data_IF_454637913099
#
_entry.id   IF_454637913099
#
_cell.length_a   1.000
_cell.length_b   1.000
_cell.length_c   1.000
_cell.angle_alpha   90.00
_cell.angle_beta   90.00
_cell.angle_gamma   90.00
#
_symmetry.space_group_name_H-M   'P 1'
#
loop_
_entity.id
_entity.type
_entity.pdbx_description
1 polymer ?
#
# COMPACT_ATOMS: atom_id res chain seq x y z
N UNK A 1 12.37 11.78 28.04
CA UNK A 1 11.65 10.99 27.34
C UNK A 1 11.79 11.49 25.16
N UNK A 2 12.42 12.14 25.06
CA UNK A 2 12.80 13.05 23.70
C UNK A 2 14.08 12.00 23.02
N UNK A 3 14.82 11.70 23.21
CA UNK A 3 16.21 11.26 23.09
C UNK A 3 15.96 9.53 22.64
N UNK A 4 15.25 9.07 22.88
CA UNK A 4 15.05 7.23 22.40
C UNK A 4 13.92 7.29 21.04
N UNK A 5 13.17 8.06 21.06
CA UNK A 5 12.94 8.00 19.72
C UNK A 5 13.59 8.62 18.72
N UNK A 6 14.51 9.57 18.57
CA UNK A 6 15.16 9.90 17.85
C UNK A 6 16.49 8.93 17.11
N UNK A 7 16.76 7.99 17.95
CA UNK A 7 17.48 7.01 17.64
C UNK A 7 16.83 5.66 17.09
N UNK A 8 15.78 5.53 17.34
CA UNK A 8 14.71 4.71 16.27
C UNK A 8 14.72 4.92 15.12
N UNK A 9 13.89 6.10 14.61
CA UNK A 9 13.82 6.70 13.79
C UNK A 9 15.07 6.92 12.65
N UNK A 10 16.37 7.05 13.04
CA UNK A 10 17.59 6.98 12.81
C UNK A 10 18.24 6.12 12.38
N UNK A 11 18.29 4.31 13.19
CA UNK A 11 18.34 3.52 12.54
C UNK A 11 17.02 3.03 11.53
N UNK A 12 15.93 3.21 11.36
CA UNK A 12 15.30 2.69 10.43
C UNK A 12 15.34 3.48 9.27
N UNK A 13 15.73 4.42 9.19
CA UNK A 13 16.19 5.65 8.23
C UNK A 13 17.52 4.87 7.48
N UNK A 14 17.94 4.65 8.34
CA UNK A 14 20.12 4.17 8.06
C UNK A 14 19.67 2.53 7.78
N UNK A 15 18.58 1.81 8.24
CA UNK A 15 18.36 0.64 7.28
C UNK A 15 18.16 0.73 5.83
N UNK A 16 16.57 1.75 5.79
CA UNK A 16 16.96 1.91 4.36
C UNK A 16 17.80 2.31 3.37
N UNK A 17 18.28 3.15 3.89
CA UNK A 17 19.05 3.77 3.01
C UNK A 17 20.38 3.10 2.58
N UNK A 18 20.86 1.90 2.80
CA UNK A 18 21.94 0.65 2.86
C UNK A 18 21.09 0.45 1.69
N UNK A 19 19.54 -0.06 1.23
CA UNK A 19 19.35 -0.42 0.27
C UNK A 19 18.98 -0.12 -0.78
N UNK A 20 18.43 0.99 -0.51
CA UNK A 20 18.80 2.39 -1.29
C UNK A 20 19.91 2.87 -2.20
N UNK A 21 20.67 3.08 -1.52
CA UNK A 21 22.10 2.85 -1.95
C UNK A 21 22.83 2.44 -2.45
N UNK A 22 23.22 1.27 -2.25
CA UNK A 22 23.19 0.28 -3.06
C UNK A 22 22.44 -0.03 -4.42
N UNK A 23 21.33 0.09 -4.80
CA UNK A 23 20.77 -0.10 -6.10
C UNK A 23 21.11 1.15 -6.71
N UNK A 24 21.04 2.54 -6.11
CA UNK A 24 21.28 3.94 -6.61
C UNK A 24 22.76 4.01 -7.23
N UNK A 25 23.84 3.36 -5.79
CA UNK A 25 24.85 3.30 -6.82
C UNK A 25 25.36 2.24 -7.55
N UNK A 26 24.65 1.26 -7.49
CA UNK A 26 24.82 -0.22 -8.70
C UNK A 26 24.31 0.60 -10.27
N UNK A 27 23.05 0.93 -10.29
CA UNK A 27 22.35 2.22 -11.25
C UNK A 27 23.80 3.13 -11.76
N UNK A 28 23.90 3.56 -10.69
CA UNK A 28 25.01 4.98 -11.29
C UNK A 28 26.08 4.40 -12.19
N UNK A 29 27.03 3.06 -11.50
CA UNK A 29 28.42 2.99 -11.78
C UNK A 29 27.92 1.89 -13.20
N UNK A 30 26.78 1.27 -13.59
CA UNK A 30 26.43 0.95 -15.08
C UNK A 30 26.19 2.00 -15.51
N UNK A 31 25.99 2.97 -15.68
CA UNK A 31 25.54 4.50 -16.41
C UNK A 31 27.19 5.47 -16.72
N UNK A 32 27.85 4.93 -16.12
CA UNK A 32 29.25 5.52 -15.99
C UNK A 32 30.25 5.04 -16.54
N UNK A 33 30.03 3.01 -16.53
CA UNK A 33 30.65 2.29 -16.82
C UNK A 33 30.93 1.64 -18.34
N UNK A 34 29.36 2.31 -18.54
CA UNK A 34 29.43 1.39 -20.12
C UNK A 34 29.73 3.06 -20.92
N UNK A 35 30.66 2.43 -22.50
CA UNK A 35 30.77 3.27 -22.95
C UNK A 35 29.59 3.17 -24.42
N UNK A 36 28.76 2.05 -24.52
CA UNK A 36 27.48 2.14 -25.21
C UNK A 36 26.57 0.76 -25.20
N UNK A 37 25.83 1.74 -25.55
CA UNK A 37 24.09 1.00 -24.79
C UNK A 37 23.96 -0.26 -26.40
N UNK A 38 24.53 -1.27 -25.53
CA UNK A 38 24.35 -2.76 -26.28
C UNK A 38 23.38 -3.51 -25.36
N UNK A 39 23.49 -4.85 -25.80
CA UNK A 39 22.97 -6.06 -24.92
C UNK A 39 22.79 -6.39 -23.80
N UNK A 40 24.37 -6.23 -23.35
CA UNK A 40 25.36 -6.37 -21.89
C UNK A 40 24.70 -4.92 -20.73
N UNK A 41 24.59 -3.85 -21.94
CA UNK A 41 23.84 -2.98 -20.66
C UNK A 41 22.79 -2.96 -20.19
N UNK A 42 21.60 -3.78 -21.13
CA UNK A 42 20.46 -4.07 -20.73
C UNK A 42 20.28 -5.03 -19.56
N UNK A 43 21.32 -5.76 -19.92
CA UNK A 43 21.19 -7.15 -18.76
C UNK A 43 21.83 -6.84 -17.22
N UNK A 44 22.94 -6.08 -17.26
CA UNK A 44 23.11 -5.34 -16.32
C UNK A 44 22.36 -4.61 -15.55
N UNK A 45 21.36 -3.79 -16.10
CA UNK A 45 19.97 -2.87 -15.32
C UNK A 45 19.24 -3.69 -15.18
N UNK A 46 18.76 -5.04 -15.89
CA UNK A 46 17.86 -6.02 -15.58
C UNK A 46 18.38 -6.76 -13.94
N UNK A 47 19.84 -7.49 -14.10
CA UNK A 47 20.16 -7.71 -12.87
C UNK A 47 20.02 -6.84 -11.55
N UNK A 48 20.07 -5.85 -11.98
CA UNK A 48 20.23 -4.29 -10.28
C UNK A 48 18.65 -4.92 -9.74
N UNK A 49 17.88 -4.53 -11.51
CA UNK A 49 16.44 -4.56 -10.37
C UNK A 49 15.93 -5.35 -10.32
N UNK A 50 15.95 -6.78 -10.43
CA UNK A 50 15.70 -7.76 -9.98
C UNK A 50 16.63 -8.38 -8.71
N UNK A 51 17.90 -7.57 -8.52
CA UNK A 51 18.28 -7.77 -6.94
C UNK A 51 17.72 -6.78 -6.27
N UNK A 52 17.19 -5.82 -6.61
CA UNK A 52 16.64 -4.53 -6.01
C UNK A 52 15.21 -5.42 -5.65
N UNK A 53 14.15 -6.37 -5.74
CA UNK A 53 13.32 -6.88 -5.80
C UNK A 53 12.14 -6.97 -6.31
N UNK A 54 12.69 -6.45 -7.73
CA UNK A 54 11.57 -5.74 -8.38
C UNK A 54 11.18 -7.15 -9.11
N UNK A 55 9.77 -7.60 -9.60
CA UNK A 55 9.95 -9.03 -10.06
C UNK A 55 9.88 -8.94 -11.64
N UNK A 56 10.09 -10.03 -12.00
CA UNK A 56 10.69 -10.89 -13.67
C UNK A 56 9.84 -9.34 -14.53
N UNK A 57 8.50 -10.18 -14.41
CA UNK A 57 7.61 -9.18 -15.42
C UNK A 57 7.95 -8.17 -15.42
N UNK A 58 7.56 -7.49 -14.54
CA UNK A 58 8.04 -5.89 -14.02
C UNK A 58 8.96 -5.24 -14.56
N UNK A 59 10.48 -6.05 -14.61
CA UNK A 59 11.66 -5.70 -14.84
C UNK A 59 11.79 -5.78 -16.47
N UNK A 60 10.92 -6.71 -17.23
CA UNK A 60 11.75 -6.97 -18.44
C UNK A 60 10.78 -5.56 -19.12
N UNK A 61 8.96 -5.86 -18.80
CA UNK A 61 8.57 -4.48 -19.12
C UNK A 61 9.03 -2.81 -18.74
N UNK A 62 10.01 -2.94 -17.92
CA UNK A 62 10.56 -1.65 -17.65
C UNK A 62 11.52 -1.58 -18.78
N UNK A 63 12.44 -2.74 -19.29
CA UNK A 63 13.58 -2.65 -19.94
C UNK A 63 13.06 -2.85 -21.33
N UNK A 64 12.10 -3.20 -22.07
CA UNK A 64 11.63 -2.69 -22.86
C UNK A 64 10.67 -1.48 -23.20
N UNK A 65 10.05 -0.97 -22.89
CA UNK A 65 9.92 0.76 -22.96
C UNK A 65 11.23 1.26 -22.32
N UNK A 66 12.67 0.96 -21.71
CA UNK A 66 14.16 1.70 -22.08
C UNK A 66 14.21 1.77 -23.81
N UNK A 67 13.78 0.22 -23.73
CA UNK A 67 15.01 -0.31 -25.63
C UNK A 67 13.95 1.31 -26.54
N UNK A 68 12.62 0.95 -26.24
CA UNK A 68 11.89 2.08 -27.16
C UNK A 68 12.59 3.16 -27.38
N UNK A 69 12.30 4.07 -26.18
CA UNK A 69 12.55 5.08 -25.53
C UNK A 69 14.32 5.35 -26.08
N UNK A 70 15.07 5.00 -26.12
CA UNK A 70 16.38 4.85 -26.28
C UNK A 70 16.47 5.09 -27.77
N UNK A 71 15.81 4.10 -28.87
CA UNK A 71 15.76 4.35 -30.17
C UNK A 71 14.61 5.08 -30.74
N UNK A 72 13.28 5.45 -29.82
CA UNK A 72 12.87 6.59 -30.61
C UNK A 72 13.71 7.93 -30.60
N UNK A 73 14.23 8.25 -28.98
CA UNK A 73 15.37 9.71 -28.84
C UNK A 73 16.67 9.28 -29.16
N UNK A 74 17.07 8.22 -30.42
CA UNK A 74 18.36 8.46 -31.02
C UNK A 74 19.45 8.49 -30.13
N UNK A 75 19.26 8.12 -28.68
CA UNK A 75 20.10 8.25 -27.54
C UNK A 75 21.16 6.80 -27.78
N UNK A 76 22.67 7.68 -27.94
CA UNK A 76 24.27 6.71 -27.78
C UNK A 76 24.60 6.32 -26.38
N UNK A 77 24.41 7.88 -25.64
CA UNK A 77 25.30 7.66 -24.40
C UNK A 77 24.81 7.16 -23.16
N UNK A 78 25.30 6.26 -22.42
CA UNK A 78 24.39 5.55 -21.63
C UNK A 78 23.77 6.20 -20.49
N UNK A 79 24.71 7.36 -20.51
CA UNK A 79 24.62 8.44 -18.91
C UNK A 79 22.98 9.09 -19.28
N UNK A 80 22.85 8.92 -20.62
CA UNK A 80 21.33 9.61 -20.55
C UNK A 80 20.25 8.70 -20.95
N UNK A 81 20.69 7.64 -20.53
CA UNK A 81 19.80 6.72 -20.55
C UNK A 81 18.72 6.81 -19.07
N UNK A 82 19.45 7.49 -18.05
CA UNK A 82 19.44 7.43 -16.22
C UNK A 82 17.85 8.06 -15.98
N UNK A 83 17.62 8.90 -16.86
CA UNK A 83 16.49 9.94 -16.87
C UNK A 83 15.51 8.67 -17.97
N UNK A 84 15.48 8.15 -18.51
CA UNK A 84 14.50 7.48 -19.42
C UNK A 84 14.33 5.86 -18.50
N UNK A 85 15.28 5.62 -17.41
CA UNK A 85 14.57 4.70 -17.05
C UNK A 85 14.02 4.86 -16.16
N UNK A 86 14.22 5.98 -15.12
CA UNK A 86 13.58 7.08 -13.99
C UNK A 86 12.16 7.06 -14.35
N UNK A 87 11.37 7.51 -15.58
CA UNK A 87 10.67 7.76 -16.12
C UNK A 87 9.76 6.56 -16.80
N UNK A 88 10.52 5.32 -17.37
CA UNK A 88 9.90 4.23 -17.48
C UNK A 88 9.74 3.34 -16.32
N UNK A 89 10.05 3.46 -14.84
CA UNK A 89 9.95 2.58 -13.80
C UNK A 89 8.78 3.39 -13.30
N UNK A 90 8.90 4.96 -13.37
CA UNK A 90 7.14 5.58 -13.19
C UNK A 90 5.96 5.27 -13.69
N UNK A 91 6.12 5.20 -15.32
CA UNK A 91 5.27 4.90 -16.03
C UNK A 91 4.38 3.39 -15.54
N UNK A 92 5.40 2.70 -15.16
CA UNK A 92 5.10 1.43 -14.66
C UNK A 92 4.30 1.19 -13.21
N UNK A 93 4.83 2.39 -12.54
CA UNK A 93 4.09 2.52 -11.06
C UNK A 93 2.81 3.20 -11.29
N UNK A 94 2.37 3.93 -12.33
CA UNK A 94 1.64 4.66 -12.71
C UNK A 94 0.18 3.63 -12.92
N UNK A 95 -0.67 3.32 -12.15
CA UNK A 95 -2.00 2.34 -12.04
C UNK A 95 -2.90 3.13 -13.11
N UNK A 96 -3.01 4.22 -12.96
CA UNK A 96 -3.96 5.48 -12.87
C UNK A 96 -5.11 5.73 -12.50
N UNK A 97 -5.91 6.88 -12.52
CA UNK A 97 -7.03 6.81 -11.43
C UNK A 97 -7.63 5.50 -11.16
N UNK A 98 -8.08 4.59 -11.63
CA UNK A 98 -8.79 3.47 -11.48
C UNK A 98 -8.51 2.67 -10.49
N UNK A 99 -6.86 2.88 -9.84
CA UNK A 99 -6.47 2.10 -8.89
C UNK A 99 -7.17 2.77 -7.39
N UNK A 100 -7.29 3.52 -7.44
CA UNK A 100 -7.91 4.57 -5.79
C UNK A 100 -9.39 4.85 -5.64
N UNK A 101 -10.51 4.23 -6.59
CA UNK A 101 -11.59 4.32 -6.55
C UNK A 101 -12.42 4.46 -5.50
N UNK A 102 -12.07 4.27 -4.13
CA UNK A 102 -12.48 4.80 -2.75
C UNK A 102 -11.61 6.21 -2.38
N UNK A 103 -11.31 7.35 -3.24
CA UNK A 103 -11.07 8.44 -3.10
C UNK A 103 -12.30 9.61 -3.68
N UNK A 104 -12.70 8.69 -4.75
CA UNK A 104 -13.57 9.63 -5.23
C UNK A 104 -15.47 8.90 -5.36
N UNK A 105 -15.73 7.69 -4.72
CA UNK A 105 -16.80 7.14 -4.67
C UNK A 105 -16.93 6.41 -3.49
N UNK A 106 -17.97 6.86 -2.58
CA UNK A 106 -18.66 6.31 -1.15
C UNK A 106 -17.94 4.19 -1.57
N UNK A 107 -17.17 4.33 -0.24
CA UNK A 107 -16.41 2.45 -0.79
C UNK A 107 -16.14 2.27 0.96
N UNK A 108 -16.48 0.66 0.63
CA UNK A 108 -15.71 0.03 2.19
C UNK A 108 -14.29 -0.44 1.87
N UNK A 109 -13.34 0.02 2.78
CA UNK A 109 -11.97 -0.64 2.45
C UNK A 109 -11.40 -1.53 3.49
N UNK A 110 -11.67 -2.58 3.22
CA UNK A 110 -10.83 -3.90 3.96
C UNK A 110 -9.43 -3.69 4.09
N UNK A 111 -8.84 -3.30 5.23
CA UNK A 111 -6.96 -3.52 5.02
C UNK A 111 -6.45 -4.89 5.61
N UNK A 112 -6.22 -5.28 4.93
CA UNK A 112 -5.82 -7.15 5.15
C UNK A 112 -4.16 -7.31 5.18
N UNK A 113 -3.93 -8.28 5.79
CA UNK A 113 -2.37 -8.81 5.97
C UNK A 113 -2.02 -9.56 7.00
N UNK A 114 -0.67 -9.94 7.57
CA UNK A 114 -0.31 -10.69 8.30
C UNK A 114 -0.31 -9.90 9.58
N UNK A 115 -0.17 -10.55 10.70
CA UNK A 115 0.50 -9.48 12.09
C UNK A 115 1.25 -8.94 11.88
N UNK A 116 1.62 -7.56 12.73
CA UNK A 116 2.47 -6.72 12.67
C UNK A 116 2.98 -6.16 11.41
N UNK A 117 2.34 -6.42 10.33
CA UNK A 117 3.31 -5.66 9.40
C UNK A 117 2.46 -4.32 9.26
N UNK A 118 1.55 -3.95 9.91
CA UNK A 118 1.16 -2.25 10.37
C UNK A 118 -0.26 -1.86 9.76
N UNK A 119 -1.25 -2.79 9.74
CA UNK A 119 -2.49 -2.83 9.38
C UNK A 119 -3.42 -1.80 9.92
N UNK A 120 -3.28 -1.51 11.08
CA UNK A 120 -3.94 -0.73 12.22
C UNK A 120 -3.46 0.85 12.18
N UNK A 121 -2.12 0.42 12.18
CA UNK A 121 -1.28 1.72 11.79
C UNK A 121 -1.55 2.14 10.59
N UNK A 122 -1.51 1.82 9.19
CA UNK A 122 -1.95 2.43 8.03
C UNK A 122 -3.37 2.78 8.30
N UNK A 123 -4.69 1.65 8.95
CA UNK A 123 -5.83 2.64 8.97
C UNK A 123 -5.93 3.74 9.32
N UNK A 124 -5.11 3.94 10.63
CA UNK A 124 -5.33 5.46 11.31
C UNK A 124 -4.39 6.13 10.70
N UNK A 125 -3.10 6.33 9.66
CA UNK A 125 -3.01 7.27 9.22
C UNK A 125 -3.50 7.74 8.16
N UNK A 126 -4.16 6.52 7.25
CA UNK A 126 -5.09 6.89 5.59
C UNK A 126 -6.80 7.47 6.40
N UNK A 127 -6.89 7.38 7.72
CA UNK A 127 -7.89 8.13 7.88
C UNK A 127 -7.63 9.45 7.95
N UNK A 128 -6.64 9.72 9.09
CA UNK A 128 -6.08 11.45 9.13
C UNK A 128 -5.92 11.93 7.65
N UNK A 129 -5.57 11.23 6.76
CA UNK A 129 -5.00 11.68 5.55
C UNK A 129 -6.38 11.80 4.41
N UNK A 130 -7.32 11.21 5.02
CA UNK A 130 -8.56 11.36 4.24
C UNK A 130 -9.90 12.28 4.59
N UNK A 131 -9.47 12.59 6.13
CA UNK A 131 -9.83 13.83 6.86
C UNK A 131 -9.62 14.91 6.24
N UNK A 132 -8.60 14.98 6.41
CA UNK A 132 -7.35 16.17 6.12
C UNK A 132 -8.30 16.53 4.54
N UNK A 133 -8.16 15.16 3.64
CA UNK A 133 -9.13 15.61 2.53
C UNK A 133 -10.93 16.45 2.45
N UNK A 134 -10.86 16.37 3.89
CA UNK A 134 -12.62 17.11 3.96
C UNK A 134 -13.51 15.61 3.72
N UNK A 135 -12.94 14.60 3.84
CA UNK A 135 -13.42 13.16 3.48
C UNK A 135 -14.41 13.15 4.76
N UNK A 136 -15.62 12.60 5.07
CA UNK A 136 -16.63 11.69 5.87
C UNK A 136 -16.04 10.21 6.43
N UNK A 137 -14.99 10.13 7.25
CA UNK A 137 -14.42 8.52 7.42
C UNK A 137 -15.10 8.16 8.50
N UNK A 138 -15.03 6.84 8.33
CA UNK A 138 -15.49 5.93 9.93
C UNK A 138 -14.83 4.78 9.93
N UNK A 139 -14.05 4.60 10.41
CA UNK A 139 -13.43 3.19 11.28
C UNK A 139 -14.28 2.34 12.09
N UNK A 140 -13.94 0.70 11.51
CA UNK A 140 -14.89 -0.29 12.08
C UNK A 140 -13.44 -1.22 12.87
N UNK A 141 -13.45 -1.67 13.58
CA UNK A 141 -12.86 -2.32 14.39
C UNK A 141 -12.61 -3.90 14.78
N UNK A 142 -12.82 -4.15 13.28
CA UNK A 142 -12.90 -5.63 13.04
C UNK A 142 -11.73 -6.51 13.13
N UNK A 143 -10.73 -6.50 14.03
CA UNK A 143 -10.00 -7.29 14.69
C UNK A 143 -10.12 -7.68 15.99
N UNK A 144 -10.93 -8.55 16.30
CA UNK A 144 -11.67 -8.77 17.50
C UNK A 144 -10.98 -9.65 18.64
N UNK A 145 -9.75 -10.36 17.52
CA UNK A 145 -9.07 -11.24 18.25
C UNK A 145 -7.91 -10.73 19.13
N UNK A 146 -7.20 -9.70 18.72
CA UNK A 146 -6.76 -8.88 19.48
C UNK A 146 -7.04 -8.45 20.64
N UNK A 147 -6.47 -8.44 22.01
CA UNK A 147 -7.36 -7.79 23.55
C UNK A 147 -6.80 -6.30 23.17
N UNK A 148 -5.57 -5.70 22.95
CA UNK A 148 -5.57 -4.71 22.46
C UNK A 148 -5.58 -3.30 21.07
N UNK A 149 -6.25 -4.17 20.07
CA UNK A 149 -6.52 -3.95 18.76
C UNK A 149 -7.46 -2.89 18.60
N UNK A 150 -8.48 -2.66 19.37
CA UNK A 150 -9.50 -1.88 19.93
C UNK A 150 -8.90 -0.67 19.98
N UNK A 151 -8.36 -0.75 21.46
CA UNK A 151 -8.53 0.24 22.13
C UNK A 151 -6.78 0.85 21.34
N UNK A 152 -5.82 0.04 20.70
CA UNK A 152 -5.00 0.90 19.71
C UNK A 152 -5.60 1.76 18.51
N UNK A 153 -6.66 1.19 17.94
CA UNK A 153 -7.38 1.59 16.47
C UNK A 153 -8.20 3.20 17.23
N UNK A 154 -8.82 3.14 18.30
CA UNK A 154 -9.50 3.99 19.31
C UNK A 154 -8.64 5.14 19.44
N UNK A 155 -7.34 5.15 19.75
CA UNK A 155 -6.77 6.03 20.04
C UNK A 155 -6.04 6.71 18.51
N UNK A 156 -5.95 5.90 17.48
CA UNK A 156 -6.07 6.46 16.04
C UNK A 156 -7.19 7.12 15.88
N UNK A 157 -7.85 6.71 15.70
CA UNK A 157 -9.91 7.55 15.58
C UNK A 157 -9.77 8.82 16.79
N UNK A 158 -9.80 8.95 17.37
CA UNK A 158 -9.17 10.17 18.37
C UNK A 158 -8.07 11.02 17.86
N UNK A 159 -6.88 10.43 17.11
CA UNK A 159 -5.76 11.80 16.53
C UNK A 159 -6.22 12.23 15.30
N UNK A 160 -7.16 11.18 14.43
CA UNK A 160 -7.31 11.43 13.55
C UNK A 160 -8.97 12.52 13.52
N UNK A 161 -9.54 12.30 14.50
CA UNK A 161 -10.62 13.18 14.89
C UNK A 161 -11.69 12.53 13.78
N UNK A 162 -11.75 10.77 13.74
CA UNK A 162 -12.87 10.54 13.12
C UNK A 162 -13.63 9.45 13.53
N UNK A 163 -14.60 8.69 13.56
CA UNK A 163 -16.18 8.08 14.72
C UNK A 163 -15.33 6.77 14.48
N UNK A 164 -15.69 5.63 15.43
CA UNK A 164 -15.34 4.46 15.13
C UNK A 164 -16.50 3.46 15.64
N UNK A 165 -16.64 1.99 14.80
CA UNK A 165 -17.72 1.43 15.53
C UNK A 165 -16.62 0.36 15.51
N UNK A 166 -16.95 -0.67 16.50
CA UNK A 166 -16.32 -1.51 17.99
C UNK A 166 -17.58 -2.26 18.17
N UNK A 167 -16.53 -3.58 18.80
CA UNK A 167 -17.62 -4.31 19.74
C UNK A 167 -16.65 -4.91 20.83
N UNK A 168 -17.11 -5.82 21.67
CA UNK A 168 -16.44 -6.24 22.52
C UNK A 168 -15.49 -7.33 22.23
N UNK A 169 -14.34 -7.30 23.24
CA UNK A 169 -13.30 -8.23 22.41
C UNK A 169 -13.82 -9.73 22.29
N UNK A 170 -13.64 -10.72 21.52
CA UNK A 170 -14.40 -11.99 20.60
C UNK A 170 -15.85 -11.41 19.99
N UNK A 171 -16.30 -10.55 19.80
CA UNK A 171 -16.90 -10.56 18.78
C UNK A 171 -16.87 -10.55 17.34
N UNK A 172 -18.00 -11.09 16.91
CA UNK A 172 -17.62 -11.68 15.54
C UNK A 172 -17.30 -10.61 14.34
N UNK A 173 -16.07 -10.22 13.78
CA UNK A 173 -16.17 -9.67 12.96
C UNK A 173 -16.83 -8.83 11.99
N UNK A 174 -17.37 -10.01 11.36
CA UNK A 174 -18.76 -9.77 10.34
C UNK A 174 -19.45 -9.03 11.06
N UNK A 175 -20.40 -9.02 12.01
CA UNK A 175 -21.14 -8.47 12.80
C UNK A 175 -20.78 -6.77 13.09
N UNK A 176 -19.53 -6.90 13.32
CA UNK A 176 -18.91 -5.27 13.55
C UNK A 176 -18.80 -4.72 12.12
N UNK A 177 -18.36 -5.14 11.28
CA UNK A 177 -18.36 -4.66 10.08
C UNK A 177 -19.65 -4.39 9.07
N UNK A 178 -20.56 -5.09 9.46
CA UNK A 178 -22.20 -4.86 9.47
C UNK A 178 -22.96 -3.80 9.61
N UNK A 179 -22.45 -3.85 11.17
CA UNK A 179 -22.83 -2.46 12.09
C UNK A 179 -22.31 -0.92 11.61
N UNK A 180 -21.08 -1.12 11.24
CA UNK A 180 -20.15 -0.03 10.76
C UNK A 180 -20.55 0.25 9.27
N UNK A 181 -21.09 -0.31 8.63
CA UNK A 181 -21.59 -0.26 7.12
C UNK A 181 -23.04 0.34 7.28
N UNK A 182 -23.52 -0.41 7.99
CA UNK A 182 -25.11 0.45 8.85
C UNK A 182 -24.27 2.01 9.44
N UNK A 183 -23.61 1.93 10.16
CA UNK A 183 -23.38 3.23 10.63
C UNK A 183 -23.25 4.85 9.81
N UNK A 184 -22.30 3.96 8.77
CA UNK A 184 -21.21 4.82 8.03
C UNK A 184 -22.64 5.25 6.64
N UNK A 185 -23.35 4.49 6.09
CA UNK A 185 -24.95 5.15 5.39
C UNK A 185 -25.43 6.09 6.64
N UNK A 186 -25.67 6.12 7.78
CA UNK A 186 -26.26 6.68 7.94
C UNK A 186 -26.06 8.14 8.54
N UNK A 187 -24.50 8.15 8.61
CA UNK A 187 -23.87 9.49 8.74
C UNK A 187 -23.79 9.80 7.09
N UNK A 188 -23.89 9.31 6.29
CA UNK A 188 -23.51 9.58 4.99
C UNK A 188 -21.85 10.16 4.51
N UNK A 189 -21.54 8.59 5.50
CA UNK A 189 -19.68 8.93 5.18
C UNK A 189 -19.12 8.36 4.02
N UNK A 190 -17.97 8.96 3.33
CA UNK A 190 -17.28 8.72 1.91
C UNK A 190 -16.28 7.73 2.16
N UNK A 191 -15.96 7.18 3.15
CA UNK A 191 -14.97 6.00 3.44
C UNK A 191 -15.41 5.54 4.50
N UNK A 192 -15.44 3.88 4.37
CA UNK A 192 -15.52 3.29 6.04
C UNK A 192 -14.11 2.40 5.46
N UNK A 193 -13.19 2.29 6.65
CA UNK A 193 -12.01 1.84 6.73
C UNK A 193 -12.16 0.69 7.56
N UNK A 194 -11.75 -0.48 7.34
CA UNK A 194 -12.27 -1.80 8.41
C UNK A 194 -10.55 -2.54 8.71
N UNK A 195 -10.32 -2.16 9.80
CA UNK A 195 -8.74 -3.35 10.58
C UNK A 195 -9.03 -4.40 10.91
N UNK A 196 -8.36 -4.93 10.12
CA UNK A 196 -9.32 -6.30 10.32
C UNK A 196 -7.80 -7.59 11.17
N UNK A 197 -8.18 -8.72 11.36
CA UNK A 197 -7.52 -9.41 12.20
C UNK A 197 -6.11 -9.96 10.97
N UNK A 198 -4.89 -10.18 11.61
CA UNK A 198 -3.74 -10.65 10.26
C UNK A 198 -3.53 -11.86 10.41
N UNK A 199 -5.02 -12.80 10.43
CA UNK A 199 -4.77 -14.24 10.48
C UNK A 199 -5.72 -14.92 9.64
N UNK A 200 -4.84 -15.32 8.45
CA UNK A 200 -6.11 -15.55 7.39
C UNK A 200 -7.01 -16.87 7.14
N UNK A 201 -6.31 -17.85 7.88
CA UNK A 201 -6.41 -19.28 7.04
C UNK A 201 -7.32 -20.13 8.22
N UNK A 202 -7.48 -19.77 9.84
CA UNK A 202 -7.81 -20.67 10.78
C UNK A 202 -9.16 -20.30 11.52
N UNK A 203 -9.86 -19.19 11.09
CA UNK A 203 -10.81 -18.97 12.00
C UNK A 203 -12.05 -18.67 10.84
N UNK A 204 -12.96 -19.50 11.45
CA UNK A 204 -14.39 -19.16 10.82
C UNK A 204 -15.20 -18.49 10.62
N UNK A 205 -15.18 -17.98 11.39
CA UNK A 205 -15.46 -16.02 11.11
C UNK A 205 -14.81 -15.10 10.49
N UNK A 206 -13.27 -15.88 10.30
CA UNK A 206 -12.96 -14.28 9.32
C UNK A 206 -12.89 -14.76 8.12
N UNK A 207 -13.51 -16.24 7.35
CA UNK A 207 -13.45 -16.87 6.44
C UNK A 207 -14.83 -16.04 6.27
N UNK A 208 -15.72 -16.04 6.71
CA UNK A 208 -17.02 -15.54 6.94
C UNK A 208 -16.85 -13.78 6.11
N UNK A 209 -16.24 -13.22 6.80
CA UNK A 209 -15.50 -11.23 6.45
C UNK A 209 -15.66 -11.36 5.12
N UNK A 210 -14.52 -12.31 4.62
CA UNK A 210 -14.07 -11.87 3.32
C UNK A 210 -14.78 -12.98 1.83
N UNK A 211 -15.74 -14.14 2.64
CA UNK A 211 -16.49 -14.54 2.18
C UNK A 211 -18.17 -14.22 1.49
N UNK A 212 -18.45 -13.04 2.62
CA UNK A 212 -19.96 -12.98 2.87
C UNK A 212 -19.83 -11.73 1.97
N UNK A 213 -20.97 -12.21 0.99
CA UNK A 213 -21.33 -11.34 -0.60
C UNK A 213 -21.89 -10.13 -0.06
N UNK A 214 -21.44 -9.25 -0.77
CA UNK A 214 -21.53 -7.53 -0.86
C UNK A 214 -22.99 -7.62 -0.78
N UNK A 215 -23.38 -6.10 -0.20
CA UNK A 215 -24.78 -5.74 -0.56
C UNK A 215 -25.13 -5.69 -1.90
N UNK A 216 -24.42 -5.44 -2.99
CA UNK A 216 -24.31 -5.22 -4.44
C UNK A 216 -24.69 -6.83 -4.88
N UNK A 217 -24.21 -8.27 -4.46
CA UNK A 217 -24.46 -9.18 -5.07
C UNK A 217 -25.62 -9.85 -4.29
N UNK A 218 -26.01 -9.37 -3.07
CA UNK A 218 -27.76 -9.81 -2.88
C UNK A 218 -28.55 -9.72 -3.82
N UNK A 219 -28.08 -8.24 -4.00
CA UNK A 219 -29.60 -7.51 -5.14
C UNK A 219 -29.40 -8.45 -6.52
N UNK A 220 -28.45 -8.83 -7.06
CA UNK A 220 -28.94 -9.66 -8.40
C UNK A 220 -29.10 -11.09 -7.90
N UNK A 221 -29.91 -11.88 -6.80
CA UNK A 221 -30.19 -12.87 -6.61
C UNK A 221 -31.42 -13.02 -6.42
N UNK A 222 -32.43 -11.71 -6.56
CA UNK A 222 -33.98 -11.45 -6.86
C UNK A 222 -34.40 -11.29 -8.16
#
# INVERSE_FOLDING_TARGET
MGEEKKGFWSRLVSGLSKTRDNIVSGIDSIFSGFSSIDDDFYEEIEEILIMGDIGVNATEAIIENLKEKVKENKIKDPAECKELLINSIKEQMDVGETAYRFENEKSVVLVIGVNGVGKTTSVGKLAGKLKDQGKKVVLAAADTFRAAAGDQLLEWANRAGVEMIGGQEGADPASIVYDAVAAAKARNADVLLCDTAGRLHNKKNLCLLYTSPSPRDRQKSR
#
